data_IF_878363817403
#
_entry.id   IF_878363817403
#
_cell.length_a   1.000
_cell.length_b   1.000
_cell.length_c   1.000
_cell.angle_alpha   90.00
_cell.angle_beta   90.00
_cell.angle_gamma   90.00
#
_symmetry.space_group_name_H-M   'P 1'
#
loop_
_entity.id
_entity.type
_entity.pdbx_description
1 polymer ?
#
# COMPACT_ATOMS: atom_id res chain seq x y z
N UNK A 1 -41.67 -2.22 -13.87
CA UNK A 1 -40.27 -3.11 -13.39
C UNK A 1 -38.58 -2.79 -13.32
N UNK A 2 -38.48 -1.36 -12.68
CA UNK A 2 -37.00 -0.93 -12.52
C UNK A 2 -36.40 -1.34 -11.56
N UNK A 3 -35.30 -2.15 -11.52
CA UNK A 3 -34.27 -2.34 -10.13
C UNK A 3 -33.20 -1.27 -10.47
N UNK A 4 -33.53 -0.38 -9.36
CA UNK A 4 -32.09 0.70 -9.33
C UNK A 4 -30.69 -0.35 -8.76
N UNK A 5 -30.07 -0.16 -9.28
CA UNK A 5 -28.30 -1.08 -8.76
C UNK A 5 -27.59 0.13 -8.19
N UNK A 6 -27.49 0.55 -6.79
CA UNK A 6 -27.27 1.28 -5.64
C UNK A 6 -25.46 0.87 -5.51
N UNK A 7 -25.14 2.34 -6.14
CA UNK A 7 -23.69 2.26 -6.88
C UNK A 7 -23.05 2.85 -5.37
N UNK A 8 -22.16 1.91 -4.43
CA UNK A 8 -21.29 2.12 -3.30
C UNK A 8 -20.09 2.99 -3.97
N UNK A 9 -20.27 4.65 -3.93
CA UNK A 9 -19.32 5.20 -3.80
C UNK A 9 -17.89 5.39 -2.83
N UNK A 10 -16.96 4.96 -3.02
CA UNK A 10 -15.57 5.09 -2.37
C UNK A 10 -15.25 6.18 -2.31
N UNK A 11 -15.15 6.50 -0.52
CA UNK A 11 -14.59 7.10 0.01
C UNK A 11 -12.91 7.61 0.12
N UNK A 12 -12.13 7.73 -1.37
CA UNK A 12 -10.79 7.96 -0.90
C UNK A 12 -10.82 8.80 0.38
N UNK A 13 -10.38 8.03 1.24
CA UNK A 13 -9.65 8.60 3.14
C UNK A 13 -8.55 9.57 2.56
N UNK A 14 -8.43 10.83 2.47
CA UNK A 14 -7.55 11.61 2.59
C UNK A 14 -6.62 11.43 3.51
N UNK A 15 -5.25 10.22 3.57
CA UNK A 15 -4.56 9.90 4.62
C UNK A 15 -3.75 10.91 4.76
N UNK A 16 -3.33 11.56 6.18
CA UNK A 16 -2.53 11.89 6.37
C UNK A 16 -0.98 11.28 5.77
N UNK A 17 -0.05 12.17 5.25
CA UNK A 17 1.23 11.91 4.38
C UNK A 17 1.87 10.59 5.86
N UNK A 18 2.04 9.37 5.76
CA UNK A 18 2.18 8.23 6.16
C UNK A 18 3.83 8.73 6.18
N UNK A 19 4.52 9.05 7.53
CA UNK A 19 5.68 8.73 7.84
C UNK A 19 6.87 7.53 8.35
N UNK A 20 5.95 6.62 8.37
CA UNK A 20 6.52 4.96 9.13
C UNK A 20 5.72 4.39 8.37
N UNK A 21 6.47 3.32 6.96
CA UNK A 21 6.42 2.28 7.09
C UNK A 21 6.53 0.93 7.76
N UNK A 22 5.86 0.28 7.47
CA UNK A 22 6.17 -1.58 8.24
C UNK A 22 6.37 -2.01 6.64
N UNK A 23 7.32 -3.17 7.19
CA UNK A 23 7.89 -4.32 6.33
C UNK A 23 8.39 -5.49 7.06
N UNK A 24 7.25 -6.61 6.37
CA UNK A 24 7.72 -8.09 7.06
C UNK A 24 6.53 -9.24 6.71
N UNK A 25 6.98 -10.65 7.06
CA UNK A 25 6.35 -11.78 6.33
C UNK A 25 5.23 -11.79 6.65
N UNK A 26 3.92 -10.77 7.47
CA UNK A 26 2.78 -10.68 7.66
C UNK A 26 1.95 -9.28 6.92
N UNK A 27 2.90 -8.32 6.64
CA UNK A 27 2.34 -7.26 6.02
C UNK A 27 3.21 -6.26 6.12
N UNK A 28 3.60 -5.95 4.46
CA UNK A 28 4.29 -4.55 3.71
C UNK A 28 3.47 -3.61 3.37
N UNK A 29 3.69 -2.62 4.09
CA UNK A 29 3.05 -1.29 3.35
C UNK A 29 4.59 -1.09 2.79
N UNK A 30 4.45 -0.54 1.48
CA UNK A 30 5.55 -0.14 0.30
C UNK A 30 5.37 -0.50 -0.67
N UNK A 31 6.34 -0.25 -1.66
CA UNK A 31 6.42 -1.03 -2.47
C UNK A 31 7.87 0.09 -3.42
N UNK A 32 8.38 -0.96 -4.39
CA UNK A 32 9.25 -0.69 -5.44
C UNK A 32 9.09 0.84 -5.73
N UNK A 33 8.22 1.26 -6.23
CA UNK A 33 7.20 2.10 -6.56
C UNK A 33 7.61 3.40 -5.51
N UNK A 34 7.89 3.58 -4.83
CA UNK A 34 7.77 4.21 -3.50
C UNK A 34 9.90 4.66 -3.18
N UNK A 35 9.96 4.51 -4.14
CA UNK A 35 11.75 4.72 -3.74
C UNK A 35 12.23 6.16 -3.42
N UNK A 36 11.71 7.13 -4.38
CA UNK A 36 11.98 8.54 -3.85
C UNK A 36 11.37 9.13 -2.35
N UNK A 37 10.63 8.05 -1.70
CA UNK A 37 9.58 8.19 -0.22
C UNK A 37 10.63 7.34 0.92
N UNK A 38 10.60 5.89 0.14
CA UNK A 38 11.52 4.84 1.44
C UNK A 38 12.77 4.89 0.91
N UNK A 39 13.25 5.57 0.28
CA UNK A 39 14.65 5.10 -0.83
C UNK A 39 15.25 4.26 -1.04
N UNK A 40 16.40 4.21 -1.86
CA UNK A 40 16.74 2.21 -2.54
C UNK A 40 16.62 1.49 -1.25
N UNK A 41 16.99 1.40 -0.23
CA UNK A 41 16.86 0.02 0.69
C UNK A 41 15.78 -0.14 1.59
N UNK A 42 14.75 0.90 1.55
CA UNK A 42 13.35 0.78 1.59
C UNK A 42 12.50 -0.49 0.92
N UNK A 43 12.73 0.35 -0.06
CA UNK A 43 12.38 0.08 -1.69
C UNK A 43 12.20 -1.58 -1.87
N UNK A 44 13.40 -1.90 -1.73
CA UNK A 44 14.22 -3.31 -1.48
C UNK A 44 13.62 -4.30 -0.56
N UNK A 45 13.78 -3.58 0.50
CA UNK A 45 13.19 -4.54 1.59
C UNK A 45 11.28 -4.46 1.63
N UNK A 46 10.61 -3.70 1.10
CA UNK A 46 9.32 -3.52 0.88
C UNK A 46 9.10 -5.00 -0.58
N UNK A 47 10.01 -4.76 -1.60
CA UNK A 47 9.87 -5.55 -2.31
C UNK A 47 10.32 -7.28 -1.56
N UNK A 48 11.18 -7.73 -1.12
CA UNK A 48 11.45 -8.68 -0.34
C UNK A 48 10.35 -9.15 -0.03
N UNK A 49 9.71 -8.59 0.82
CA UNK A 49 8.63 -8.67 1.90
C UNK A 49 7.37 -8.95 0.87
N UNK A 50 7.17 -8.02 0.01
CA UNK A 50 6.14 -8.57 -0.47
C UNK A 50 5.82 -9.89 -1.64
N UNK A 51 7.43 -9.39 -1.81
CA UNK A 51 7.23 -11.61 -2.60
C UNK A 51 7.47 -12.38 -1.73
N UNK A 52 7.04 -12.46 -0.32
CA UNK A 52 7.28 -13.16 0.66
C UNK A 52 8.35 -13.88 1.02
N UNK A 53 9.54 -13.35 0.67
CA UNK A 53 10.88 -13.62 1.45
C UNK A 53 11.08 -13.20 2.88
N UNK A 54 11.33 -13.87 3.85
CA UNK A 54 11.52 -13.64 5.18
C UNK A 54 12.84 -12.44 5.85
#
# INVERSE_FOLDING_TARGET
>A
MATATRRKKTTKKTRTPKMTYCWGASKTEGDATKKELLGGKGANLAEMTSIGLP
#
